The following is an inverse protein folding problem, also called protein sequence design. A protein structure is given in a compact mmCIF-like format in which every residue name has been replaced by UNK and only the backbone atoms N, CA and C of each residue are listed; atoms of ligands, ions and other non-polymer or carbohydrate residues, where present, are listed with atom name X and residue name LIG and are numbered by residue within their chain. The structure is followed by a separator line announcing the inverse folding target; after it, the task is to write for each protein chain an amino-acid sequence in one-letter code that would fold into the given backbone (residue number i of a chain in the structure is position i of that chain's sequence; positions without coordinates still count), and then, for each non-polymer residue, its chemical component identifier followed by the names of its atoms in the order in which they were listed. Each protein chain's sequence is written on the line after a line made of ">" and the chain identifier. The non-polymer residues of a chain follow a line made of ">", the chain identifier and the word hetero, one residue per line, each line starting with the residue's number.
data_IF_273542052251
#
_entry.id   IF_273542052251
#
_cell.length_a   1.000
_cell.length_b   1.000
_cell.length_c   1.000
_cell.angle_alpha   90.00
_cell.angle_beta   90.00
_cell.angle_gamma   90.00
#
_symmetry.space_group_name_H-M   'P 1'
#
loop_
_entity.id
_entity.type
_entity.pdbx_description
1 polymer ?
#
# COMPACT_ATOMS: atom_id res chain seq x y z
N UNK A 1 -16.70 -10.80 6.96
CA UNK A 1 -15.87 -11.85 7.06
C UNK A 1 -16.81 -13.12 8.19
N UNK A 2 -16.41 -14.16 7.65
CA UNK A 2 -16.99 -15.15 8.35
C UNK A 2 -16.00 -16.35 8.75
N UNK A 3 -16.12 -16.79 9.75
CA UNK A 3 -14.56 -17.67 10.36
C UNK A 3 -13.79 -18.42 9.11
N UNK A 4 -14.49 -19.19 8.24
CA UNK A 4 -13.98 -20.12 6.75
C UNK A 4 -13.06 -18.90 5.85
N UNK A 5 -14.11 -17.46 6.01
CA UNK A 5 -13.24 -16.59 4.75
C UNK A 5 -12.16 -16.07 5.52
N UNK A 6 -11.76 -16.07 7.31
CA UNK A 6 -10.71 -15.74 8.20
C UNK A 6 -9.89 -16.66 7.71
N UNK A 7 -9.97 -17.77 8.01
CA UNK A 7 -9.14 -18.92 7.84
C UNK A 7 -8.51 -19.06 6.58
N UNK A 8 -9.24 -18.86 5.41
CA UNK A 8 -8.85 -19.06 3.87
C UNK A 8 -8.23 -18.04 3.62
N UNK A 9 -8.13 -16.47 3.96
CA UNK A 9 -7.24 -15.35 3.90
C UNK A 9 -5.98 -15.37 4.58
N UNK A 10 -5.88 -16.38 5.87
CA UNK A 10 -4.44 -17.06 6.64
C UNK A 10 -3.74 -17.62 5.82
N UNK A 11 -4.86 -18.88 4.57
CA UNK A 11 -3.79 -19.61 4.21
C UNK A 11 -3.64 -18.89 3.06
N UNK A 12 -4.11 -18.45 2.17
CA UNK A 12 -3.26 -17.13 1.31
C UNK A 12 -2.30 -16.77 1.64
N UNK A 13 -2.33 -16.19 2.88
CA UNK A 13 -1.22 -15.44 3.23
C UNK A 13 -0.13 -16.23 4.07
N UNK A 14 0.18 -17.52 3.99
CA UNK A 14 1.58 -18.35 4.18
C UNK A 14 1.09 -18.09 5.99
N UNK A 15 -0.09 -17.58 6.54
CA UNK A 15 0.47 -17.62 8.06
C UNK A 15 -0.10 -18.46 8.57
N UNK A 16 1.04 -19.29 9.99
CA UNK A 16 0.57 -19.89 10.38
C UNK A 16 -0.63 -19.91 11.53
N UNK A 17 -1.31 -20.72 11.98
CA UNK A 17 -2.41 -20.47 13.09
C UNK A 17 -2.43 -21.80 13.63
N UNK A 18 -3.21 -21.94 14.88
CA UNK A 18 -3.55 -23.98 15.69
C UNK A 18 -4.74 -23.58 15.37
N UNK A 19 -4.87 -24.91 15.39
CA UNK A 19 -6.33 -26.16 15.19
C UNK A 19 -7.64 -25.21 16.04
N UNK A 20 -6.99 -24.80 17.36
CA UNK A 20 -8.34 -24.64 18.37
C UNK A 20 -8.40 -22.57 17.94
N UNK A 21 -7.74 -22.14 17.05
CA UNK A 21 -7.96 -20.83 17.10
C UNK A 21 -9.45 -19.68 16.75
N UNK A 22 -9.47 -19.13 17.38
CA UNK A 22 -11.01 -18.64 17.18
C UNK A 22 -10.81 -17.09 16.75
N UNK A 23 -12.16 -16.84 16.07
CA UNK A 23 -12.00 -15.55 15.50
C UNK A 23 -11.54 -14.34 16.09
N UNK A 24 -11.25 -13.93 16.66
CA UNK A 24 -10.33 -12.93 17.61
C UNK A 24 -8.92 -13.27 16.75
N UNK A 25 -8.28 -14.16 17.56
CA UNK A 25 -7.12 -14.50 17.20
C UNK A 25 -6.77 -14.51 15.35
N UNK A 26 -7.28 -14.91 14.87
CA UNK A 26 -7.73 -15.21 13.66
C UNK A 26 -7.29 -13.28 12.38
N UNK A 27 -8.57 -12.29 13.29
CA UNK A 27 -8.62 -11.07 12.80
C UNK A 27 -7.07 -10.39 13.22
N UNK A 28 -6.75 -10.61 15.20
CA UNK A 28 -5.42 -9.75 14.81
C UNK A 28 -4.27 -10.44 14.44
N UNK A 29 -4.30 -12.28 14.04
CA UNK A 29 -2.95 -12.06 12.83
C UNK A 29 -2.97 -11.78 11.51
N UNK A 30 -4.16 -11.58 10.89
CA UNK A 30 -4.26 -10.49 9.78
C UNK A 30 -4.05 -9.12 10.09
N UNK A 31 -4.43 -8.62 10.91
CA UNK A 31 -3.38 -7.52 11.21
C UNK A 31 -2.51 -7.13 11.67
N UNK A 32 -1.90 -7.98 12.55
CA UNK A 32 -0.49 -8.36 12.45
C UNK A 32 0.31 -7.85 11.45
N UNK A 33 -0.41 -9.07 10.40
CA UNK A 33 0.42 -9.22 9.06
C UNK A 33 0.02 -7.68 8.18
N UNK A 34 -0.84 -7.65 8.14
CA UNK A 34 -0.87 -6.29 7.57
C UNK A 34 -0.41 -5.13 8.22
N UNK A 35 0.10 -5.17 9.73
CA UNK A 35 1.21 -3.67 9.98
C UNK A 35 2.56 -4.82 10.20
N UNK A 36 2.79 -5.42 9.68
CA UNK A 36 4.40 -5.57 9.08
C UNK A 36 4.95 -4.43 8.60
N UNK A 37 5.54 -3.96 8.82
CA UNK A 37 6.88 -2.91 8.37
C UNK A 37 7.08 -3.67 7.15
N UNK A 38 7.11 -2.68 5.59
CA UNK A 38 7.54 -2.98 4.29
C UNK A 38 9.07 -3.27 4.41
N UNK A 39 9.44 -4.62 3.79
CA UNK A 39 10.63 -5.32 3.02
C UNK A 39 11.52 -4.17 2.55
N UNK A 40 11.97 -3.40 2.93
CA UNK A 40 12.90 -2.02 2.44
C UNK A 40 13.83 -2.75 1.67
N UNK A 41 14.42 -3.73 2.28
CA UNK A 41 15.85 -4.96 1.18
C UNK A 41 15.35 -4.89 0.15
N UNK A 42 14.15 -5.75 0.34
CA UNK A 42 13.70 -6.49 -1.08
C UNK A 42 12.82 -5.23 -1.88
N UNK A 43 12.25 -4.17 -1.32
CA UNK A 43 12.06 -3.40 -1.99
C UNK A 43 13.02 -2.61 -3.05
N UNK A 44 14.17 -2.05 -1.85
CA UNK A 44 15.47 -1.44 -2.59
C UNK A 44 15.84 -2.26 -3.86
N UNK A 45 16.15 -3.41 -3.49
CA UNK A 45 16.53 -4.46 -4.29
C UNK A 45 15.79 -4.71 -5.54
N UNK A 46 14.61 -4.46 -5.62
CA UNK A 46 13.75 -4.45 -6.95
C UNK A 46 13.97 -3.25 -7.34
N UNK A 47 13.85 -1.99 -7.33
CA UNK A 47 13.94 -0.68 -7.58
C UNK A 47 15.55 -0.52 -8.11
N UNK A 48 16.58 -0.94 -7.64
CA UNK A 48 17.97 -0.94 -8.49
C UNK A 48 17.60 -1.76 -9.54
N UNK A 49 17.32 -3.12 -9.61
CA UNK A 49 17.12 -3.78 -10.69
C UNK A 49 16.32 -3.40 -12.17
N UNK A 50 15.40 -3.18 -11.58
CA UNK A 50 14.13 -3.12 -12.73
C UNK A 50 14.27 -1.65 -13.24
N UNK A 51 14.55 -0.47 -12.53
CA UNK A 51 14.68 0.70 -13.28
C UNK A 51 16.07 1.15 -13.50
N UNK A 52 16.98 0.80 -13.66
CA UNK A 52 18.27 1.03 -13.65
C UNK A 52 18.55 2.18 -12.72
N UNK A 53 17.99 2.79 -12.09
CA UNK A 53 18.75 3.84 -11.23
C UNK A 53 19.48 4.03 -10.30
N UNK A 54 20.08 4.64 -10.23
CA UNK A 54 21.65 4.70 -8.94
C UNK A 54 20.78 4.80 -7.80
N UNK A 55 21.83 4.00 -6.73
CA UNK A 55 21.45 4.06 -5.17
C UNK A 55 21.53 5.52 -4.76
N UNK A 56 22.38 6.30 -5.11
CA UNK A 56 21.63 7.90 -4.62
C UNK A 56 20.41 8.30 -4.97
N UNK A 57 19.84 8.02 -6.04
CA UNK A 57 19.00 8.59 -6.26
C UNK A 57 17.43 7.56 -5.47
N UNK A 58 17.62 6.56 -5.40
CA UNK A 58 16.58 5.81 -4.35
C UNK A 58 16.08 6.74 -3.40
N UNK A 59 17.70 7.12 -2.59
CA UNK A 59 17.17 7.62 -1.46
C UNK A 59 16.61 9.07 -1.45
N UNK A 60 17.06 9.94 -2.42
CA UNK A 60 15.87 10.88 -2.95
C UNK A 60 14.72 10.95 -3.24
N UNK A 61 13.95 9.45 -3.50
CA UNK A 61 12.41 9.22 -4.03
C UNK A 61 11.70 9.69 -2.60
N UNK A 62 10.64 9.61 -2.85
CA UNK A 62 9.31 9.98 -1.68
C UNK A 62 9.06 8.32 -1.75
N UNK A 63 7.87 8.05 -0.55
CA UNK A 63 7.49 6.87 -0.66
C UNK A 63 6.36 6.09 -1.79
N UNK A 64 6.07 7.81 -2.10
CA UNK A 64 4.81 7.21 -2.99
C UNK A 64 5.48 7.50 -4.27
N UNK A 65 6.56 8.16 -4.74
CA UNK A 65 7.49 7.68 -6.59
C UNK A 65 7.99 6.30 -6.24
N UNK A 66 8.68 5.50 -4.97
CA UNK A 66 8.48 4.03 -5.04
C UNK A 66 7.67 3.51 -5.09
N UNK A 67 5.95 3.64 -4.79
CA UNK A 67 5.00 2.75 -4.88
C UNK A 67 5.08 2.83 -6.76
N UNK A 68 4.77 4.10 -7.18
CA UNK A 68 4.55 4.60 -8.92
C UNK A 68 5.20 3.70 -9.64
N UNK A 69 6.73 3.73 -8.92
CA UNK A 69 7.83 3.07 -9.95
C UNK A 69 7.76 1.32 -9.70
N UNK A 70 6.90 0.84 -8.87
CA UNK A 70 7.08 -0.27 -8.73
C UNK A 70 5.90 -1.06 -9.47
N UNK A 71 4.14 -0.34 -9.23
CA UNK A 71 3.50 -0.83 -9.63
C UNK A 71 3.62 -0.78 -11.23
N UNK A 72 4.40 -0.02 -11.83
CA UNK A 72 4.79 0.34 -13.26
C UNK A 72 5.51 -0.70 -13.65
N UNK A 73 6.23 -1.32 -12.73
CA UNK A 73 6.72 -2.43 -13.20
C UNK A 73 6.53 -4.00 -12.59
N UNK A 74 4.97 -3.51 -13.07
CA UNK A 74 4.23 -4.37 -12.36
C UNK A 74 4.47 -5.69 -11.14
N UNK A 75 5.06 -4.70 -10.64
CA UNK A 75 5.64 -5.04 -8.67
C UNK A 75 4.75 -5.07 -7.97
N UNK A 76 3.70 -5.50 -7.34
CA UNK A 76 2.87 -5.31 -6.27
C UNK A 76 3.58 -5.37 -4.73
N UNK A 77 4.86 -4.75 -4.78
CA UNK A 77 5.11 -4.96 -2.98
C UNK A 77 4.21 -3.51 -2.52
N UNK A 78 3.34 -3.77 -1.40
CA UNK A 78 2.57 -2.93 -0.61
C UNK A 78 3.72 -2.67 0.00
N UNK A 79 3.84 -1.32 0.36
CA UNK A 79 4.59 -0.66 1.19
C UNK A 79 3.55 0.18 1.95
N UNK A 80 3.31 -0.36 3.34
CA UNK A 80 2.23 0.42 3.66
C UNK A 80 2.91 1.69 4.91
N UNK A 81 3.02 2.75 4.24
CA UNK A 81 2.76 4.09 4.99
C UNK A 81 1.61 4.09 5.50
N UNK A 82 1.82 3.99 7.03
CA UNK A 82 0.79 4.71 7.92
C UNK A 82 0.48 6.09 7.39
N UNK A 83 -0.63 5.95 6.83
CA UNK A 83 -1.16 7.59 6.50
C UNK A 83 -1.87 8.00 7.28
N UNK A 84 -1.62 9.55 8.19
CA UNK A 84 -2.50 9.85 8.79
C UNK A 84 -4.29 9.81 8.27
N UNK A 85 -5.40 9.26 9.21
CA UNK A 85 -6.63 9.25 8.84
C UNK A 85 -7.13 10.25 8.30
N UNK A 86 -7.01 10.65 7.25
CA UNK A 86 -8.40 11.77 6.95
C UNK A 86 -9.10 10.71 5.67
N UNK A 87 -10.35 10.62 6.08
CA UNK A 87 -11.43 9.68 5.53
C UNK A 87 -11.55 9.89 4.07
N UNK A 88 -10.70 8.88 3.26
CA UNK A 88 -10.79 8.49 1.78
C UNK A 88 -12.38 8.35 1.83
N UNK A 89 -13.15 9.21 1.42
CA UNK A 89 -14.17 8.86 0.48
C UNK A 89 -13.72 8.63 -0.79
N UNK A 90 -14.15 7.28 -0.82
CA UNK A 90 -14.20 6.90 -2.77
C UNK A 90 -15.22 8.01 -3.46
N UNK A 91 -14.54 8.48 -4.73
CA UNK A 91 -15.42 8.76 -4.96
C UNK A 91 -15.74 8.10 -6.33
N UNK A 92 -17.45 8.05 -5.81
CA UNK A 92 -18.30 7.38 -6.65
C UNK A 92 -18.55 8.06 -8.10
N UNK A 93 -18.25 6.78 -8.87
CA UNK A 93 -18.17 7.36 -10.39
C UNK A 93 -19.35 8.28 -11.19
N UNK A 94 -18.88 9.20 -11.04
CA UNK A 94 -19.99 10.22 -12.35
C UNK A 94 -19.18 10.66 -13.88
N UNK A 95 -19.57 10.34 -14.50
CA UNK A 95 -18.53 10.38 -16.13
C UNK A 95 -18.22 11.87 -16.73
N UNK A 96 -17.91 12.20 -15.68
CA UNK A 96 -17.76 13.89 -16.43
C UNK A 96 -15.76 13.87 -16.56
N UNK A 97 -15.94 14.30 -17.65
CA UNK A 97 -14.53 15.21 -17.88
C UNK A 97 -13.88 16.10 -16.38
N UNK A 98 -13.01 15.90 -15.81
CA UNK A 98 -12.43 16.20 -14.75
C UNK A 98 -12.21 18.22 -15.26
N UNK A 99 -12.64 19.36 -14.14
CA UNK A 99 -12.61 20.24 -14.92
C UNK A 99 -11.49 20.70 -14.35
N UNK A 100 -10.91 22.10 -15.50
CA UNK A 100 -9.59 22.63 -15.05
C UNK A 100 -9.40 23.39 -13.26
N UNK A 101 -10.84 23.64 -13.05
CA UNK A 101 -11.01 24.30 -11.94
C UNK A 101 -10.25 22.90 -10.39
N UNK A 102 -10.55 21.93 -10.73
CA UNK A 102 -9.87 20.58 -9.56
C UNK A 102 -9.01 20.42 -9.89
N UNK A 103 -7.95 20.67 -10.91
CA UNK A 103 -6.17 20.55 -10.84
C UNK A 103 -6.08 21.83 -10.50
N UNK A 104 -6.63 22.79 -10.09
CA UNK A 104 -5.85 23.98 -9.17
C UNK A 104 -6.90 23.88 -7.73
N UNK A 105 -7.15 23.32 -7.57
CA UNK A 105 -7.51 22.62 -6.37
C UNK A 105 -6.50 21.87 -5.49
N UNK A 106 -6.13 20.88 -6.59
CA UNK A 106 -4.80 20.03 -5.75
C UNK A 106 -3.38 20.48 -5.89
N UNK A 107 -3.13 21.91 -6.66
CA UNK A 107 -1.94 22.43 -7.15
C UNK A 107 -2.28 23.28 -5.71
N UNK A 108 -3.17 24.24 -5.29
CA UNK A 108 -3.47 24.85 -4.16
C UNK A 108 -2.89 24.23 -2.75
N UNK A 109 -3.45 22.74 -2.73
CA UNK A 109 -3.34 21.66 -1.78
C UNK A 109 -2.13 21.92 -1.08
N UNK A 110 -1.06 21.76 -2.54
CA UNK A 110 0.80 21.87 -2.22
C UNK A 110 1.34 23.36 -2.25
N UNK A 111 0.69 24.30 -2.09
CA UNK A 111 1.72 25.63 -1.36
C UNK A 111 1.04 26.06 -0.76
N UNK A 112 0.97 25.12 0.39
CA UNK A 112 1.23 25.72 1.82
C UNK A 112 1.93 25.33 2.90
N UNK A 113 3.27 24.46 1.88
CA UNK A 113 3.80 24.12 2.96
C UNK A 113 5.21 25.29 2.69
#
# INVERSE_FOLDING_TARGET
>A
MTFDELKSECIKRKLAFSDDVDIEQLIMLLKDDDNKPPDWGKIYSRVLYHTGMHYEEIARRTIPQIMAILDGAGENISIKLGLPTGDSQSPTTANEPPKVSQFAAMANMFSGI
#
